data_IF_145841440322
#
_entry.id   IF_145841440322
#
_cell.length_a   1.000
_cell.length_b   1.000
_cell.length_c   1.000
_cell.angle_alpha   90.00
_cell.angle_beta   90.00
_cell.angle_gamma   90.00
#
_symmetry.space_group_name_H-M   'P 1'
#
loop_
_entity.id
_entity.type
_entity.pdbx_description
1 polymer ?
#
# COMPACT_ATOMS: atom_id res chain seq x y z
N UNK A 1 4.72 -12.18 -33.97
CA UNK A 1 5.44 -12.43 -33.76
C UNK A 1 5.73 -11.61 -32.01
N UNK A 2 6.29 -12.42 -31.02
CA UNK A 2 6.74 -12.46 -29.87
C UNK A 2 6.67 -10.56 -29.29
N UNK A 3 5.50 -10.13 -28.74
CA UNK A 3 5.87 -8.71 -28.05
C UNK A 3 6.85 -9.04 -27.34
N UNK A 4 8.33 -8.00 -27.43
CA UNK A 4 9.58 -8.20 -26.74
C UNK A 4 9.35 -7.36 -25.56
N UNK A 5 8.06 -6.18 -25.19
CA UNK A 5 7.86 -5.51 -24.09
C UNK A 5 6.76 -6.01 -23.28
N UNK A 6 6.20 -6.48 -22.39
CA UNK A 6 5.05 -6.76 -21.98
C UNK A 6 5.39 -5.94 -20.59
N UNK A 7 3.97 -5.10 -20.16
CA UNK A 7 3.21 -5.48 -19.36
C UNK A 7 3.38 -6.06 -17.88
N UNK A 8 4.33 -5.56 -16.91
CA UNK A 8 5.06 -6.52 -16.10
C UNK A 8 3.67 -7.03 -14.57
N UNK A 9 2.49 -6.83 -14.98
CA UNK A 9 1.30 -7.10 -14.65
C UNK A 9 0.98 -8.74 -14.92
N UNK A 10 0.80 -8.74 -16.30
CA UNK A 10 0.31 -10.08 -16.77
C UNK A 10 1.71 -11.11 -16.91
N UNK A 11 2.63 -10.43 -17.18
CA UNK A 11 4.30 -11.26 -16.90
C UNK A 11 4.37 -11.96 -16.16
N UNK A 12 4.06 -11.63 -14.89
CA UNK A 12 4.03 -12.16 -13.10
C UNK A 12 2.79 -12.80 -13.09
N UNK A 13 1.52 -12.92 -13.92
CA UNK A 13 -0.03 -13.86 -13.67
C UNK A 13 0.83 -14.95 -14.47
N UNK A 14 1.37 -14.80 -15.47
CA UNK A 14 2.05 -15.62 -16.85
C UNK A 14 3.11 -16.97 -15.78
N UNK A 15 3.17 -16.13 -15.01
CA UNK A 15 4.56 -16.94 -14.44
C UNK A 15 3.78 -18.23 -13.50
N UNK A 16 4.87 -19.67 -14.06
CA UNK A 16 4.44 -20.82 -12.86
C UNK A 16 4.50 -20.36 -11.38
N UNK A 17 3.79 -21.16 -10.43
CA UNK A 17 3.47 -20.95 -9.23
C UNK A 17 5.21 -21.79 -8.58
N UNK A 18 5.85 -21.07 -7.63
CA UNK A 18 7.29 -21.78 -7.32
C UNK A 18 8.21 -21.10 -8.09
N UNK A 19 8.19 -20.61 -8.89
CA UNK A 19 9.70 -20.09 -9.88
C UNK A 19 10.29 -18.78 -8.84
N UNK A 20 11.90 -19.18 -9.01
CA UNK A 20 12.15 -18.18 -8.49
C UNK A 20 12.25 -16.71 -9.06
N UNK A 21 12.14 -16.42 -10.26
CA UNK A 21 12.05 -15.77 -11.13
C UNK A 21 10.48 -14.89 -10.99
N UNK A 22 9.60 -15.15 -10.15
CA UNK A 22 8.08 -14.76 -9.63
C UNK A 22 8.53 -14.09 -8.62
N UNK A 23 8.89 -14.72 -7.59
CA UNK A 23 9.65 -13.86 -6.16
C UNK A 23 10.24 -12.38 -6.51
N UNK A 24 11.06 -12.73 -7.54
CA UNK A 24 11.57 -11.61 -7.93
C UNK A 24 10.76 -10.09 -8.61
N UNK A 25 9.70 -10.43 -9.19
CA UNK A 25 8.78 -9.73 -9.52
C UNK A 25 7.33 -9.64 -8.75
N UNK A 26 7.47 -10.16 -7.61
CA UNK A 26 6.16 -9.67 -6.87
C UNK A 26 6.07 -8.84 -6.75
N UNK A 27 4.36 -8.40 -6.68
CA UNK A 27 4.14 -7.25 -6.07
C UNK A 27 4.37 -6.50 -4.98
N UNK A 28 4.38 -5.46 -4.55
CA UNK A 28 4.61 -4.71 -2.95
C UNK A 28 3.87 -5.52 -1.75
N UNK A 29 3.88 -6.01 -0.93
CA UNK A 29 2.83 -6.08 0.13
C UNK A 29 2.16 -5.16 0.51
N UNK A 30 0.86 -5.73 0.34
CA UNK A 30 -0.53 -4.60 0.50
C UNK A 30 -1.01 -4.40 2.11
N UNK A 31 0.13 -3.50 2.39
CA UNK A 31 -0.21 -3.02 3.66
C UNK A 31 -1.61 -2.53 3.86
N UNK A 32 -2.70 -3.94 4.23
CA UNK A 32 -4.63 -3.43 4.62
C UNK A 32 -4.00 -2.06 5.83
N UNK A 33 -5.08 -1.29 5.56
CA UNK A 33 -5.35 -0.41 6.60
C UNK A 33 -5.96 -0.94 7.66
N UNK A 34 -5.30 -1.63 9.03
CA UNK A 34 -6.11 -2.04 9.95
C UNK A 34 -6.84 -0.97 10.85
N UNK A 35 -8.18 -0.59 10.82
CA UNK A 35 -8.43 0.77 11.30
C UNK A 35 -9.48 0.21 12.76
N UNK A 36 -9.19 -1.04 13.01
CA UNK A 36 -9.92 -1.31 13.95
C UNK A 36 -10.04 -1.14 15.37
N UNK A 37 -8.22 -0.93 15.33
CA UNK A 37 -7.66 -0.45 16.88
C UNK A 37 -7.83 1.01 16.88
N UNK A 38 -7.62 1.70 15.97
CA UNK A 38 -7.70 3.10 16.14
C UNK A 38 -9.53 3.61 16.55
N UNK A 39 -10.32 2.74 16.19
CA UNK A 39 -11.56 3.06 16.13
C UNK A 39 -12.15 2.83 17.65
N UNK A 40 -11.63 2.07 18.00
CA UNK A 40 -11.64 1.15 19.48
C UNK A 40 -11.58 2.53 20.73
N UNK A 41 -10.24 2.86 20.31
CA UNK A 41 -9.30 3.67 21.42
C UNK A 41 -10.10 5.25 20.91
N UNK A 42 -10.78 5.54 20.05
CA UNK A 42 -11.61 6.88 19.63
C UNK A 42 -12.53 7.10 20.37
N UNK A 43 -13.41 5.93 20.24
CA UNK A 43 -14.44 5.25 20.37
C UNK A 43 -14.74 5.43 22.29
N UNK A 44 -13.87 4.87 22.58
CA UNK A 44 -13.03 4.78 24.11
C UNK A 44 -12.79 6.06 24.98
N UNK A 45 -11.88 7.28 23.70
CA UNK A 45 -12.06 8.66 24.01
C UNK A 45 -12.56 9.39 24.19
N UNK A 46 -13.89 9.04 23.19
CA UNK A 46 -15.01 9.58 23.17
C UNK A 46 -15.65 9.72 24.44
N UNK A 47 -16.29 8.51 25.16
CA UNK A 47 -17.07 7.77 26.15
C UNK A 47 -16.22 8.65 27.63
N UNK A 48 -14.76 8.57 27.61
CA UNK A 48 -14.20 9.30 28.73
C UNK A 48 -14.64 10.84 29.12
N UNK A 49 -14.83 11.42 27.66
CA UNK A 49 -14.71 12.85 27.31
C UNK A 49 -16.23 13.33 28.14
N UNK A 50 -17.58 12.60 27.66
CA UNK A 50 -18.76 12.56 28.27
C UNK A 50 -18.46 12.38 29.64
N UNK A 51 -17.89 11.62 30.86
CA UNK A 51 -17.79 11.23 31.67
C UNK A 51 -17.04 12.41 32.42
N UNK A 52 -17.05 14.10 32.09
CA UNK A 52 -16.18 14.32 32.34
C UNK A 52 -14.47 14.36 32.82
N UNK A 53 -14.17 13.39 32.39
CA UNK A 53 -12.82 12.66 32.02
C UNK A 53 -12.05 13.47 31.06
N UNK A 54 -12.09 14.66 30.98
CA UNK A 54 -11.84 15.67 29.71
C UNK A 54 -10.37 15.22 29.42
N UNK A 55 -9.56 15.76 30.32
CA UNK A 55 -7.83 15.20 30.01
C UNK A 55 -8.20 13.99 29.38
N UNK A 56 -8.55 13.20 30.27
CA UNK A 56 -7.69 11.43 29.56
C UNK A 56 -8.78 10.99 28.18
N UNK A 57 -9.60 11.76 28.00
CA UNK A 57 -10.99 11.61 26.77
C UNK A 57 -10.17 12.16 25.91
N UNK A 58 -9.53 13.11 25.75
CA UNK A 58 -8.37 14.02 25.10
C UNK A 58 -7.26 13.53 24.58
N UNK A 59 -6.27 13.07 25.44
CA UNK A 59 -5.51 11.89 25.46
C UNK A 59 -5.83 11.48 24.54
N UNK A 60 -6.71 10.16 24.85
CA UNK A 60 -7.03 9.08 23.93
C UNK A 60 -7.30 9.24 22.67
N UNK A 61 -8.23 10.75 22.28
CA UNK A 61 -8.59 10.86 21.18
C UNK A 61 -7.22 11.30 20.14
N UNK A 62 -6.47 12.31 20.73
CA UNK A 62 -5.15 12.75 20.25
C UNK A 62 -4.20 11.28 20.18
N UNK A 63 -4.03 10.43 21.12
CA UNK A 63 -2.98 8.96 20.23
C UNK A 63 -4.05 8.41 19.22
N UNK A 64 -4.82 8.32 19.47
CA UNK A 64 -5.95 7.83 17.81
C UNK A 64 -6.03 8.77 17.16
N UNK A 65 -5.96 9.55 16.71
CA UNK A 65 -5.66 10.98 15.51
C UNK A 65 -3.91 10.44 14.85
N UNK A 66 -3.12 10.31 15.94
CA UNK A 66 -1.75 9.97 15.32
C UNK A 66 -1.54 8.32 14.93
N UNK A 67 -2.03 7.23 15.55
CA UNK A 67 -1.90 6.39 15.03
C UNK A 67 -2.58 6.31 13.71
N UNK A 68 -3.79 7.05 13.80
CA UNK A 68 -4.35 6.49 12.62
C UNK A 68 -4.11 7.24 11.09
N UNK A 69 -2.90 8.59 11.46
CA UNK A 69 -2.52 9.54 10.25
C UNK A 69 -1.22 8.60 10.13
N UNK A 70 -0.30 8.02 11.05
CA UNK A 70 0.62 7.27 10.82
C UNK A 70 0.40 6.26 9.77
N UNK A 71 -0.87 5.46 10.26
CA UNK A 71 -1.59 4.32 9.42
C UNK A 71 -1.83 4.94 7.82
N UNK A 72 -2.59 5.15 7.48
CA UNK A 72 -2.59 6.46 6.38
C UNK A 72 -1.76 6.67 5.64
N UNK A 73 -0.54 7.68 5.95
CA UNK A 73 0.62 7.74 5.43
C UNK A 73 1.35 6.53 4.92
N UNK A 74 1.42 5.45 5.79
CA UNK A 74 1.87 4.20 5.63
C UNK A 74 1.02 3.32 4.02
N UNK A 75 -0.54 3.56 4.23
CA UNK A 75 -1.03 2.71 3.34
C UNK A 75 -0.86 3.77 1.67
N UNK A 76 -0.87 5.00 1.93
CA UNK A 76 -0.81 5.61 0.73
C UNK A 76 0.73 5.28 0.26
N UNK A 77 1.71 5.36 1.07
CA UNK A 77 2.94 4.30 0.40
C UNK A 77 2.70 3.63 0.11
N UNK A 78 2.23 2.50 0.14
CA UNK A 78 1.92 1.28 -0.27
C UNK A 78 1.32 1.29 -1.67
N UNK A 79 0.42 1.81 -1.51
CA UNK A 79 -0.53 2.42 -2.83
C UNK A 79 0.26 2.85 -3.61
N UNK A 80 0.87 4.23 -3.79
CA UNK A 80 1.73 4.31 -4.47
C UNK A 80 3.14 3.41 -5.08
N UNK A 81 3.54 2.49 -4.54
CA UNK A 81 4.45 1.52 -4.85
C UNK A 81 3.85 0.75 -5.48
N UNK A 82 2.59 0.50 -5.48
CA UNK A 82 1.63 -0.49 -6.11
C UNK A 82 0.84 0.06 -7.55
N UNK A 83 0.87 1.01 -7.29
CA UNK A 83 0.15 2.16 -8.38
C UNK A 83 1.56 2.46 -9.70
N UNK A 84 2.96 2.41 -8.98
CA UNK A 84 4.08 2.23 -9.55
C UNK A 84 4.40 0.59 -10.43
N UNK A 85 4.68 0.06 -9.63
CA UNK A 85 4.50 -1.50 -9.84
C UNK A 85 3.47 -1.68 -11.35
N UNK A 86 2.15 -1.90 -11.12
CA UNK A 86 0.94 -2.07 -11.85
C UNK A 86 1.72 -1.06 -13.25
N UNK A 87 2.14 -0.12 -13.16
CA UNK A 87 2.57 0.75 -14.61
C UNK A 87 4.10 0.15 -15.35
N UNK A 88 4.40 -0.80 -14.69
CA UNK A 88 6.00 -1.27 -14.80
C UNK A 88 5.89 -1.87 -16.33
N UNK A 89 6.84 -1.79 -17.33
CA UNK A 89 6.76 -2.70 -18.47
C UNK A 89 8.15 -3.62 -17.93
N UNK A 90 8.01 -4.58 -18.22
CA UNK A 90 9.59 -5.51 -18.74
C UNK A 90 9.64 -6.05 -20.00
N UNK A 91 10.92 -5.85 -20.11
CA UNK A 91 11.98 -6.10 -22.24
C UNK A 91 12.42 -8.19 -21.83
N UNK A 92 11.92 -8.07 -22.13
CA UNK A 92 12.30 -10.03 -22.02
C UNK A 92 13.64 -9.95 -22.78
N UNK A 93 13.98 -8.88 -23.62
CA UNK A 93 15.61 -8.78 -24.12
C UNK A 93 16.89 -8.32 -23.44
N UNK A 94 16.24 -7.70 -22.72
CA UNK A 94 17.17 -6.88 -21.67
C UNK A 94 17.02 -7.40 -20.42
N UNK A 95 16.04 -7.83 -20.38
CA UNK A 95 15.64 -8.33 -18.55
C UNK A 95 15.47 -7.05 -17.36
N UNK A 96 15.05 -6.08 -18.20
CA UNK A 96 15.03 -4.46 -17.18
C UNK A 96 13.56 -4.12 -17.27
N UNK A 97 13.69 -4.03 -15.86
CA UNK A 97 11.86 -3.23 -15.82
C UNK A 97 12.36 -1.97 -15.70
N UNK A 98 11.28 -1.01 -16.22
CA UNK A 98 11.03 0.41 -16.53
C UNK A 98 10.09 0.84 -16.72
N UNK A 99 9.53 2.15 -16.13
CA UNK A 99 8.56 2.95 -16.13
C UNK A 99 7.98 3.49 -17.31
N UNK A 100 7.22 3.38 -18.22
CA UNK A 100 6.79 4.22 -18.84
C UNK A 100 6.69 5.68 -19.20
N UNK A 101 7.78 6.41 -19.20
CA UNK A 101 7.49 7.87 -19.42
C UNK A 101 5.47 8.33 -19.60
N UNK A 102 5.11 8.88 -19.33
CA UNK A 102 3.63 9.09 -19.73
C UNK A 102 3.67 10.59 -20.97
N UNK A 103 4.08 9.92 -21.83
CA UNK A 103 4.37 10.76 -23.46
C UNK A 103 3.26 11.90 -22.80
N UNK A 104 3.93 13.45 -23.29
CA UNK A 104 3.25 14.56 -23.43
C UNK A 104 1.77 14.73 -23.80
N UNK A 105 0.38 14.67 -23.46
CA UNK A 105 -0.60 14.95 -24.13
C UNK A 105 -0.50 16.20 -24.96
#
# INVERSE_FOLDING_TARGET
MAEQVVKLDHYYLALPDGSALKSSFAPPATRAASYGVPLVVAAAGAFFVIDDARVLGLLLLLTAGVVAFVVSRGVDEARRARASWERQMFCRHCAICFLPETGPE
#
